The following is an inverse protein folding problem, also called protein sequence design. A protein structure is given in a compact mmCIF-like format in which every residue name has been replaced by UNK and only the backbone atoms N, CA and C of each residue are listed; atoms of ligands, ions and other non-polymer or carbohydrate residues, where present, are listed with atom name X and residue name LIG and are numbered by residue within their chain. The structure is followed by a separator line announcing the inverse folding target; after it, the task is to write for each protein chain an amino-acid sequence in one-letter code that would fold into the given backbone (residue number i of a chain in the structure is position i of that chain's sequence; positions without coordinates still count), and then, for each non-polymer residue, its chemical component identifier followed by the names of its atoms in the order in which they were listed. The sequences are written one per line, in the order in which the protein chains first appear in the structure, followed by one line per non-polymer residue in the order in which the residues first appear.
data_IF_893585076751
#
_entry.id   IF_893585076751
#
_cell.length_a   1.000
_cell.length_b   1.000
_cell.length_c   1.000
_cell.angle_alpha   90.00
_cell.angle_beta   90.00
_cell.angle_gamma   90.00
#
_symmetry.space_group_name_H-M   'P 1'
#
loop_
_entity.id
_entity.type
_entity.pdbx_description
1 polymer ?
#
# COMPACT_ATOMS: atom_id res chain seq x y z
N UNK A 1 -41.47 -17.93 -0.29
CA UNK A 1 -40.43 -18.26 -1.18
C UNK A 1 -39.55 -17.08 -0.99
N UNK A 2 -38.52 -16.92 -0.42
CA UNK A 2 -38.19 -15.33 -0.66
C UNK A 2 -37.02 -15.48 -1.76
N UNK A 3 -36.90 -15.08 -2.64
CA UNK A 3 -35.92 -14.62 -3.42
C UNK A 3 -34.50 -15.07 -3.22
N UNK A 4 -33.93 -14.89 -3.34
CA UNK A 4 -32.22 -15.20 -2.53
C UNK A 4 -31.84 -13.90 -4.14
N UNK A 5 -31.66 -13.33 -4.15
CA UNK A 5 -30.86 -12.31 -5.29
C UNK A 5 -29.51 -12.50 -4.78
N UNK A 6 -28.75 -13.11 -5.46
CA UNK A 6 -27.17 -13.05 -5.53
C UNK A 6 -26.97 -11.19 -5.34
N UNK A 7 -25.83 -10.77 -4.48
CA UNK A 7 -25.64 -9.45 -4.45
C UNK A 7 -25.38 -9.12 -6.03
N UNK A 8 -25.75 -7.89 -6.53
CA UNK A 8 -25.22 -7.63 -7.72
C UNK A 8 -23.81 -6.59 -7.50
N UNK A 9 -22.98 -7.41 -8.44
CA UNK A 9 -21.19 -6.57 -8.80
C UNK A 9 -21.58 -5.16 -8.34
N UNK A 10 -20.88 -4.88 -7.44
CA UNK A 10 -20.61 -3.36 -7.58
C UNK A 10 -19.82 -3.18 -8.91
N UNK A 11 -20.13 -1.87 -8.79
CA UNK A 11 -19.18 -1.25 -10.49
C UNK A 11 -17.97 -0.78 -10.21
N UNK A 12 -17.20 -1.06 -11.20
CA UNK A 12 -16.00 -0.60 -10.71
C UNK A 12 -15.33 0.50 -10.67
N UNK A 13 -14.57 1.45 -9.77
CA UNK A 13 -14.60 2.92 -10.04
C UNK A 13 -13.48 2.99 -11.66
N UNK A 14 -13.67 4.38 -11.96
CA UNK A 14 -13.72 4.42 -13.31
C UNK A 14 -11.80 5.38 -13.11
N UNK A 15 -11.39 6.06 -11.90
CA UNK A 15 -9.90 6.53 -11.95
C UNK A 15 -9.53 6.16 -10.59
N UNK A 16 -7.91 6.53 -10.57
CA UNK A 16 -7.74 6.15 -8.82
C UNK A 16 -8.36 7.52 -8.10
N UNK A 17 -9.03 8.84 -8.45
CA UNK A 17 -9.96 9.08 -7.73
C UNK A 17 -11.29 8.62 -6.48
N UNK A 18 -11.59 7.85 -7.71
CA UNK A 18 -12.82 7.51 -7.82
C UNK A 18 -12.37 6.08 -6.48
N UNK A 19 -11.35 4.98 -6.79
CA UNK A 19 -10.69 4.35 -5.94
C UNK A 19 -10.84 4.80 -4.45
N UNK A 20 -9.60 6.09 -4.59
CA UNK A 20 -9.31 6.63 -3.59
C UNK A 20 -10.34 7.58 -2.57
N UNK A 21 -11.48 7.64 -2.83
CA UNK A 21 -12.45 8.14 -2.23
C UNK A 21 -13.38 7.41 -1.78
N UNK A 22 -13.03 5.93 -2.02
CA UNK A 22 -13.43 4.87 -1.67
C UNK A 22 -13.94 4.65 0.05
N UNK A 23 -15.06 3.86 0.45
CA UNK A 23 -15.38 3.65 1.53
C UNK A 23 -14.38 2.78 2.00
N UNK A 24 -13.24 2.93 3.04
CA UNK A 24 -12.48 2.15 4.07
C UNK A 24 -12.92 2.10 5.40
N UNK A 25 -14.07 2.38 6.11
CA UNK A 25 -14.29 1.87 7.45
C UNK A 25 -14.27 0.96 8.02
N UNK A 26 -14.20 -0.23 7.07
CA UNK A 26 -13.75 -1.78 7.15
C UNK A 26 -11.88 -1.70 7.43
N UNK A 27 -10.90 -1.07 7.11
CA UNK A 27 -9.46 -0.77 6.82
C UNK A 27 -9.31 -1.96 8.07
N UNK A 28 -8.73 -2.97 8.21
CA UNK A 28 -7.91 -3.56 8.67
C UNK A 28 -6.40 -4.26 8.87
N UNK A 29 -6.01 -3.76 9.78
CA UNK A 29 -4.08 -4.32 9.52
C UNK A 29 -4.43 -5.47 9.60
N UNK A 30 -3.99 -6.09 8.51
CA UNK A 30 -3.60 -7.96 8.74
C UNK A 30 -2.25 -7.98 9.40
N UNK A 31 -1.39 -6.46 8.88
CA UNK A 31 0.37 -7.11 9.42
C UNK A 31 0.57 -6.08 10.46
N UNK A 32 0.54 -6.07 11.98
CA UNK A 32 0.51 -4.77 12.89
C UNK A 32 2.39 -4.42 12.81
N UNK A 33 2.43 -3.10 13.22
CA UNK A 33 3.55 -2.12 13.14
C UNK A 33 5.01 -3.61 13.40
N UNK A 34 5.51 -3.43 12.98
CA UNK A 34 6.98 -4.97 13.32
C UNK A 34 8.35 -3.95 12.18
N UNK A 35 9.30 -4.13 13.18
CA UNK A 35 10.30 -3.63 12.20
C UNK A 35 11.67 -3.30 13.47
N UNK A 36 12.89 -3.57 13.37
CA UNK A 36 13.95 -2.75 14.63
C UNK A 36 13.35 -1.54 15.45
N UNK A 37 12.85 -0.84 15.25
CA UNK A 37 12.20 0.34 15.82
C UNK A 37 11.47 0.15 16.26
N UNK A 38 10.36 -1.31 16.26
CA UNK A 38 9.16 -1.47 17.22
C UNK A 38 9.65 -2.41 18.18
N UNK A 39 9.01 -1.85 19.31
CA UNK A 39 8.77 -3.54 20.55
C UNK A 39 7.54 -3.99 19.97
N UNK A 40 8.10 -5.45 20.29
CA UNK A 40 7.51 -6.54 19.73
C UNK A 40 6.22 -6.68 20.88
N UNK A 41 5.97 -6.36 21.84
CA UNK A 41 5.38 -6.52 23.21
C UNK A 41 4.19 -5.39 22.94
N UNK A 42 4.42 -4.26 22.80
CA UNK A 42 3.67 -3.48 22.96
C UNK A 42 2.96 -2.74 21.48
N UNK A 43 4.11 -3.22 20.24
CA UNK A 43 3.51 -2.69 19.31
C UNK A 43 3.82 -1.24 18.59
N UNK A 44 4.90 -0.31 19.57
CA UNK A 44 4.98 0.71 19.61
C UNK A 44 6.09 1.18 19.39
N UNK A 45 7.04 2.18 19.31
CA UNK A 45 8.33 2.62 18.91
C UNK A 45 8.56 2.57 20.45
N UNK A 46 9.87 1.48 20.09
CA UNK A 46 11.17 1.14 21.41
C UNK A 46 11.35 3.13 21.98
N UNK A 47 11.71 3.85 21.12
CA UNK A 47 11.64 5.21 21.56
C UNK A 47 11.51 6.04 20.65
N UNK A 48 11.62 7.52 20.98
CA UNK A 48 11.39 8.22 19.95
C UNK A 48 11.87 8.27 18.30
N UNK A 49 12.35 8.36 17.26
CA UNK A 49 12.99 8.58 15.94
C UNK A 49 13.54 10.27 16.22
N UNK A 50 14.85 10.44 16.93
CA UNK A 50 15.13 11.80 16.88
C UNK A 50 16.06 12.20 15.85
N UNK A 51 15.96 11.23 14.52
CA UNK A 51 16.96 11.98 13.21
C UNK A 51 15.80 12.02 11.98
N UNK A 52 16.47 12.67 11.45
CA UNK A 52 15.87 12.61 9.79
C UNK A 52 15.43 11.26 9.28
N UNK A 53 14.39 11.15 9.10
CA UNK A 53 14.26 9.70 8.51
C UNK A 53 12.65 9.90 7.48
N UNK A 54 13.18 8.86 6.38
CA UNK A 54 11.77 8.79 5.25
C UNK A 54 10.34 8.15 5.76
N UNK A 55 9.12 8.41 5.75
CA UNK A 55 7.57 7.50 6.20
C UNK A 55 7.18 7.44 4.77
N UNK A 56 6.99 6.30 4.00
CA UNK A 56 6.24 5.91 2.67
C UNK A 56 5.20 4.96 2.94
N UNK A 57 4.21 5.41 2.38
CA UNK A 57 2.79 4.92 2.17
C UNK A 57 2.74 4.33 0.68
N UNK A 58 1.84 3.42 0.52
CA UNK A 58 1.54 3.05 -1.03
C UNK A 58 0.20 2.37 -0.72
N UNK A 59 -0.39 2.25 -2.11
CA UNK A 59 -2.11 1.89 -1.98
C UNK A 59 -1.96 1.11 -3.42
N UNK A 60 -2.76 0.00 -3.13
CA UNK A 60 -3.10 -0.71 -4.80
C UNK A 60 -4.75 -1.51 -4.50
N UNK A 61 -4.96 -0.97 -5.57
CA UNK A 61 -6.74 -1.81 -5.81
C UNK A 61 -6.06 -3.26 -6.98
N UNK A 62 -5.89 -4.39 -6.15
CA UNK A 62 -6.13 -5.68 -7.22
C UNK A 62 -7.59 -6.18 -7.97
N UNK A 63 -7.06 -6.24 -9.08
CA UNK A 63 -7.94 -7.25 -9.65
C UNK A 63 -8.69 -7.98 -9.19
N UNK A 64 -9.88 -9.10 -9.24
CA UNK A 64 -10.27 -10.19 -8.89
C UNK A 64 -9.70 -11.32 -9.81
N UNK A 65 -9.69 -12.40 -9.33
CA UNK A 65 -9.30 -13.38 -10.05
C UNK A 65 -7.42 -13.66 -10.45
N UNK A 66 -6.78 -12.78 -10.00
CA UNK A 66 -5.60 -12.77 -9.86
C UNK A 66 -4.56 -12.90 -8.54
N UNK A 67 -5.73 -13.88 -7.47
CA UNK A 67 -5.18 -13.35 -6.43
C UNK A 67 -3.76 -14.75 -5.94
N UNK A 68 -3.75 -15.84 -6.99
CA UNK A 68 -2.46 -16.59 -7.00
C UNK A 68 -0.83 -15.85 -6.94
N UNK A 69 -1.58 -15.34 -8.38
CA UNK A 69 -0.19 -14.62 -8.79
C UNK A 69 -0.08 -13.40 -8.07
N UNK A 70 -0.90 -12.63 -7.15
CA UNK A 70 -0.73 -11.59 -6.24
C UNK A 70 0.31 -11.93 -5.18
N UNK A 71 -0.64 -12.90 -4.64
CA UNK A 71 -0.01 -13.60 -3.57
C UNK A 71 1.78 -13.56 -3.37
N UNK A 72 2.06 -15.00 -4.88
CA UNK A 72 3.34 -14.95 -4.87
C UNK A 72 4.30 -13.83 -4.97
N UNK A 73 3.79 -12.64 -5.49
CA UNK A 73 4.79 -12.16 -5.83
C UNK A 73 5.06 -10.73 -4.35
N UNK A 74 3.50 -10.73 -3.76
CA UNK A 74 3.47 -10.14 -2.14
C UNK A 74 4.45 -10.75 -1.08
N UNK A 75 4.73 -11.73 -1.37
CA UNK A 75 5.75 -13.40 -0.65
C UNK A 75 6.74 -12.54 -0.83
N UNK A 76 7.30 -12.54 -1.84
CA UNK A 76 8.51 -12.32 -2.44
C UNK A 76 8.97 -11.00 -2.10
N UNK A 77 8.06 -10.01 -2.42
CA UNK A 77 8.49 -8.53 -1.49
C UNK A 77 8.48 -8.74 -0.35
N UNK A 78 7.41 -9.00 0.49
CA UNK A 78 7.50 -8.86 1.95
C UNK A 78 8.81 -9.93 2.52
N UNK A 79 9.64 -10.96 1.98
CA UNK A 79 10.71 -11.56 2.13
C UNK A 79 11.91 -10.65 1.89
N UNK A 80 11.63 -9.91 1.33
CA UNK A 80 13.30 -8.74 0.83
C UNK A 80 12.65 -7.43 2.15
N UNK A 81 11.75 -7.46 2.21
CA UNK A 81 11.22 -6.19 2.90
C UNK A 81 11.69 -5.90 4.37
N UNK A 82 11.22 -7.64 5.00
CA UNK A 82 11.51 -7.43 6.52
C UNK A 82 13.09 -7.46 6.54
N UNK A 83 14.09 -8.04 5.60
CA UNK A 83 15.46 -7.96 6.36
C UNK A 83 16.09 -7.05 5.56
N UNK A 84 15.56 -5.57 4.80
CA UNK A 84 15.97 -4.94 4.02
C UNK A 84 16.57 -3.70 4.47
N UNK A 85 18.22 -3.36 4.61
CA UNK A 85 19.50 -2.17 5.07
C UNK A 85 18.49 -1.35 5.18
N UNK A 86 17.82 -0.33 6.28
CA UNK A 86 17.35 0.73 6.61
C UNK A 86 16.39 0.88 6.78
N UNK A 87 15.36 -0.15 6.57
CA UNK A 87 13.85 -0.22 7.11
C UNK A 87 13.83 -0.20 8.16
N UNK A 88 13.44 0.76 9.03
CA UNK A 88 12.96 0.96 10.60
C UNK A 88 11.53 0.22 10.56
N UNK A 89 10.18 0.44 10.42
CA UNK A 89 9.16 -0.12 10.45
C UNK A 89 7.95 -0.49 9.26
N UNK A 90 7.50 -1.22 9.65
CA UNK A 90 6.36 -1.35 8.35
C UNK A 90 5.33 -2.15 8.80
N UNK A 91 4.03 -1.31 8.59
CA UNK A 91 2.43 -2.31 8.70
C UNK A 91 1.54 -2.07 7.21
N UNK A 92 0.93 -3.33 7.53
CA UNK A 92 -0.14 -3.62 6.62
C UNK A 92 -1.43 -3.40 6.76
N UNK A 93 -2.70 -2.97 5.75
CA UNK A 93 -4.12 -3.15 6.16
C UNK A 93 -4.85 -3.40 5.04
N UNK A 94 -5.78 -4.28 5.10
CA UNK A 94 -6.66 -4.10 3.66
C UNK A 94 -8.15 -3.62 3.98
N UNK A 95 -8.77 -2.87 2.91
CA UNK A 95 -10.15 -2.59 3.19
C UNK A 95 -11.12 -3.49 2.73
N UNK A 96 -11.92 -4.30 2.64
CA UNK A 96 -12.51 -5.33 2.02
C UNK A 96 -13.68 -4.31 0.70
N UNK A 97 -14.41 -3.57 1.45
CA UNK A 97 -15.17 -2.76 0.98
C UNK A 97 -14.50 -1.75 0.07
N UNK A 98 -13.29 -1.45 -0.16
CA UNK A 98 -12.56 -0.78 -1.34
C UNK A 98 -12.05 -1.48 -2.17
N UNK A 99 -12.33 -2.28 -2.80
CA UNK A 99 -11.77 -2.97 -3.78
C UNK A 99 -10.45 -4.15 -2.97
N UNK A 100 -10.50 -4.11 -2.31
CA UNK A 100 -9.31 -5.04 -1.23
C UNK A 100 -8.48 -3.76 -1.34
N UNK A 101 -8.53 -2.69 -1.03
CA UNK A 101 -7.39 -1.97 -1.04
C UNK A 101 -6.11 -2.03 -0.06
N UNK A 102 -5.09 -2.38 -0.71
CA UNK A 102 -4.00 -2.58 0.01
C UNK A 102 -3.29 -1.80 0.61
N UNK A 103 -2.86 -1.52 1.96
CA UNK A 103 -2.06 -0.28 2.36
C UNK A 103 -0.88 -0.54 2.82
N UNK A 104 0.30 -0.23 2.18
CA UNK A 104 1.32 -0.46 3.42
C UNK A 104 1.85 1.31 3.72
N UNK A 105 2.58 1.00 5.03
CA UNK A 105 2.99 2.09 5.63
C UNK A 105 4.36 1.88 6.19
N UNK A 106 5.42 2.43 5.91
CA UNK A 106 6.85 1.99 6.56
C UNK A 106 7.69 3.28 6.53
N UNK A 107 8.48 3.32 7.45
CA UNK A 107 9.31 4.02 8.09
C UNK A 107 10.95 3.60 7.52
N UNK A 108 11.75 4.53 7.34
CA UNK A 108 13.21 4.35 6.43
C UNK A 108 13.90 5.17 7.22
N UNK A 109 15.84 4.59 7.34
CA UNK A 109 16.60 5.60 7.73
C UNK A 109 16.59 6.67 6.76
N UNK A 110 16.43 6.44 5.05
CA UNK A 110 16.26 7.33 4.29
C UNK A 110 16.01 7.06 2.73
N UNK A 111 16.02 8.20 2.26
CA UNK A 111 15.19 7.85 0.25
C UNK A 111 16.48 7.23 -0.32
N UNK A 112 17.72 6.47 0.22
CA UNK A 112 18.47 5.81 -0.63
C UNK A 112 18.09 4.15 -0.35
N UNK A 113 17.83 4.03 1.15
CA UNK A 113 17.05 2.71 1.51
C UNK A 113 16.19 2.64 0.92
N UNK A 114 14.95 3.48 0.93
CA UNK A 114 13.66 2.93 0.17
C UNK A 114 13.88 3.11 -1.59
N UNK A 115 14.50 3.71 -2.24
CA UNK A 115 15.15 3.08 -3.27
C UNK A 115 15.43 2.04 -3.52
N UNK A 116 16.74 1.89 -2.79
CA UNK A 116 17.36 0.51 -2.58
C UNK A 116 16.32 -0.88 -2.70
N UNK A 117 15.17 -0.55 -1.91
CA UNK A 117 14.04 -2.37 -1.48
C UNK A 117 13.20 -1.68 -2.70
N UNK A 118 12.86 -0.64 -3.47
CA UNK A 118 12.39 -0.29 -4.54
C UNK A 118 12.26 -0.65 -6.15
N UNK A 119 14.08 -1.33 -6.14
CA UNK A 119 14.73 -1.09 -7.11
C UNK A 119 15.22 -3.17 -6.87
N UNK A 120 14.78 -3.32 -6.05
CA UNK A 120 15.05 -4.91 -5.82
C UNK A 120 14.32 -5.69 -6.91
N UNK A 121 14.85 -7.14 -6.77
CA UNK A 121 14.43 -7.67 -7.73
C UNK A 121 12.82 -8.21 -7.49
N UNK A 122 12.49 -8.32 -6.61
CA UNK A 122 11.33 -8.95 -6.25
C UNK A 122 10.15 -7.71 -6.15
N UNK A 123 11.06 -6.57 -5.84
CA UNK A 123 9.93 -5.22 -5.93
C UNK A 123 9.86 -5.69 -7.79
N UNK A 124 10.48 -5.07 -8.12
CA UNK A 124 10.66 -5.16 -10.20
C UNK A 124 10.03 -6.00 -10.62
N UNK A 125 10.03 -6.61 -10.27
CA UNK A 125 9.29 -8.20 -11.33
C UNK A 125 7.84 -8.12 -10.59
N UNK A 126 6.94 -7.77 -9.57
CA UNK A 126 6.08 -7.13 -9.12
C UNK A 126 5.60 -5.67 -10.01
N UNK A 127 6.39 -5.10 -9.86
CA UNK A 127 6.57 -3.45 -10.93
C UNK A 127 6.04 -3.77 -12.03
N UNK A 128 6.63 -4.86 -13.24
CA UNK A 128 6.36 -5.15 -14.20
C UNK A 128 4.98 -5.52 -14.53
N UNK A 129 4.26 -6.07 -13.38
CA UNK A 129 2.62 -6.56 -13.84
C UNK A 129 1.96 -5.57 -12.91
N UNK A 130 2.24 -4.98 -12.54
CA UNK A 130 1.10 -3.70 -11.99
C UNK A 130 -0.08 -3.51 -12.75
N UNK A 131 -0.22 -3.30 -13.59
CA UNK A 131 -1.00 -3.22 -14.88
C UNK A 131 -1.93 -4.50 -14.91
N UNK A 132 -1.45 -5.30 -14.81
CA UNK A 132 -1.59 -6.70 -15.36
C UNK A 132 -2.70 -6.61 -13.67
N UNK A 133 -2.28 -6.89 -12.61
CA UNK A 133 -2.97 -7.00 -11.26
C UNK A 133 -3.79 -6.57 -10.84
N UNK A 134 -3.63 -4.76 -11.01
CA UNK A 134 -4.53 -4.21 -10.08
C UNK A 134 -5.32 -2.82 -11.42
N UNK A 135 -5.78 -2.57 -10.23
CA UNK A 135 -7.05 -1.93 -11.13
C UNK A 135 -6.04 -0.31 -11.19
N UNK A 136 -5.65 0.21 -10.35
CA UNK A 136 -4.47 1.15 -10.00
C UNK A 136 -3.29 1.00 -8.81
N UNK A 137 -2.38 1.95 -8.42
CA UNK A 137 -1.44 1.90 -7.30
C UNK A 137 -0.93 3.50 -7.49
N UNK A 138 -1.29 3.86 -6.01
CA UNK A 138 -0.43 5.22 -6.04
C UNK A 138 0.73 4.94 -4.77
N UNK A 139 1.39 5.98 -4.36
CA UNK A 139 2.24 5.74 -2.98
C UNK A 139 3.08 7.03 -3.05
N UNK A 140 3.12 7.53 -2.09
CA UNK A 140 3.64 9.00 -1.18
C UNK A 140 4.78 8.58 -0.60
N UNK A 141 6.01 9.53 0.13
CA UNK A 141 6.79 9.47 0.64
C UNK A 141 7.17 10.97 1.43
N UNK A 142 7.49 11.01 2.33
CA UNK A 142 8.02 12.44 2.77
C UNK A 142 9.25 12.13 3.83
N UNK A 143 9.74 13.30 4.53
CA UNK A 143 10.68 13.32 5.44
C UNK A 143 9.82 13.98 6.85
N UNK A 144 10.37 13.03 7.51
CA UNK A 144 10.29 13.40 8.96
C UNK A 144 11.77 13.55 9.91
N UNK A 145 11.42 14.58 10.31
CA UNK A 145 12.65 15.20 11.30
C UNK A 145 12.70 14.32 12.71
N UNK A 146 11.63 14.24 13.06
CA UNK A 146 11.21 13.47 14.52
C UNK A 146 9.60 12.73 14.33
N UNK A 147 10.09 11.63 14.93
CA UNK A 147 8.91 10.81 15.10
C UNK A 147 8.42 10.14 16.51
N UNK A 148 7.84 10.47 17.42
CA UNK A 148 7.73 10.55 18.78
C UNK A 148 6.13 8.85 18.89
N UNK A 149 5.48 9.04 17.90
CA UNK A 149 4.65 7.69 17.80
C UNK A 149 4.01 7.32 16.38
N UNK A 150 4.27 6.25 16.16
CA UNK A 150 4.28 5.34 14.65
C UNK A 150 3.15 6.28 13.92
N UNK A 151 3.56 6.62 12.83
CA UNK A 151 2.46 6.87 11.75
C UNK A 151 1.10 6.13 11.18
N UNK A 152 -0.58 6.27 11.18
CA UNK A 152 -0.86 6.01 10.93
C UNK A 152 -1.86 6.16 9.50
N UNK A 153 -2.86 5.23 9.29
CA UNK A 153 -3.24 5.44 7.75
C UNK A 153 -4.20 6.44 7.76
N UNK A 154 -4.48 7.24 8.24
CA UNK A 154 -5.08 8.31 8.11
C UNK A 154 -4.20 9.87 7.76
N UNK A 155 -2.94 9.75 8.34
CA UNK A 155 -1.95 10.25 8.16
C UNK A 155 -1.21 10.07 6.40
N UNK A 156 -1.08 8.80 6.05
CA UNK A 156 -1.19 8.49 4.61
C UNK A 156 -1.97 8.75 3.97
N UNK A 157 -3.10 8.12 4.02
CA UNK A 157 -4.23 8.95 3.49
C UNK A 157 -4.19 10.39 3.05
N UNK A 158 -3.86 10.89 4.54
CA UNK A 158 -3.52 12.99 3.88
C UNK A 158 -2.70 12.85 2.72
N UNK A 159 -1.71 12.22 3.42
CA UNK A 159 -0.43 12.59 2.41
C UNK A 159 -0.69 12.25 1.34
N UNK A 160 -1.64 10.84 0.48
CA UNK A 160 -1.63 10.32 -0.87
C UNK A 160 -2.66 12.14 -1.79
N UNK A 161 -3.72 12.13 -0.49
CA UNK A 161 -4.34 13.52 -1.00
C UNK A 161 -4.24 14.62 -1.50
N UNK A 162 -2.93 15.11 -0.93
CA UNK A 162 -1.45 16.10 -1.08
C UNK A 162 -1.36 16.17 -2.26
N UNK A 163 -0.72 14.98 -2.52
CA UNK A 163 0.22 14.60 -3.76
C UNK A 163 -0.19 13.99 -4.95
N UNK A 164 -1.75 13.71 -5.27
CA UNK A 164 -1.72 13.02 -6.10
C UNK A 164 -2.28 14.22 -7.12
N UNK A 165 -1.58 13.74 -8.04
CA UNK A 165 -1.57 14.82 -9.26
C UNK A 165 -3.36 14.53 -10.25
N UNK A 166 -3.64 16.03 -10.78
CA UNK A 166 -5.20 15.69 -11.26
C UNK A 166 -4.71 15.11 -12.70
N UNK A 167 -5.50 13.99 -13.13
CA UNK A 167 -5.41 13.57 -14.69
C UNK A 167 -5.40 12.00 -14.53
N UNK A 168 -5.37 11.03 -15.25
CA UNK A 168 -4.97 9.69 -15.39
C UNK A 168 -3.59 9.16 -14.41
N UNK A 169 -4.12 7.89 -13.99
CA UNK A 169 -2.92 7.46 -13.34
C UNK A 169 -1.54 6.59 -13.93
N UNK A 170 -0.45 6.84 -13.87
CA UNK A 170 0.64 5.81 -14.92
C UNK A 170 0.33 4.41 -14.32
N UNK A 171 -0.59 3.99 -13.37
CA UNK A 171 -0.81 2.86 -13.32
C UNK A 171 -2.35 2.29 -13.64
N UNK A 172 -2.61 3.26 -13.88
CA UNK A 172 -4.12 2.89 -14.39
C UNK A 172 -4.51 2.07 -15.24
N UNK A 173 -5.32 0.76 -14.96
CA UNK A 173 -5.60 -0.20 -15.91
C UNK A 173 -7.27 -1.11 -15.71
N UNK A 174 -8.56 -0.32 -16.55
CA UNK A 174 -9.60 -0.86 -16.28
C UNK A 174 -9.78 -1.52 -17.28
N UNK A 175 -10.61 -2.56 -17.37
CA UNK A 175 -11.26 -3.17 -18.34
C UNK A 175 -12.07 -2.71 -19.60
N UNK A 176 -11.82 -2.18 -20.36
CA UNK A 176 -11.94 -0.76 -21.01
C UNK A 176 -11.30 -0.46 -22.47
N UNK A 177 -10.24 -0.76 -22.00
CA UNK A 177 -8.63 -0.55 -23.25
C UNK A 177 -8.61 -1.79 -24.13
N UNK A 178 -9.30 -2.21 -25.03
CA UNK A 178 -9.06 -2.64 -25.93
C UNK A 178 -9.29 -1.93 -26.90
N UNK A 179 -7.96 -0.92 -27.00
CA UNK A 179 -7.57 -0.03 -28.11
C UNK A 179 -6.24 -0.81 -28.74
N UNK A 180 -6.11 -1.83 -29.22
CA UNK A 180 -5.60 -2.11 -30.80
C UNK A 180 -6.21 -2.84 -32.08
#
# INVERSE_FOLDING_TARGET
MSENSAPQPRPVPASLREFAAGDESDLNVVAPWVGPAVDEETGRLKEPLRKRHLIATSVGWPKPGHEPAAIALNEAILAELYVRPGLLAVTLAISEKNFNSTRSLSIWEDEEALKGFLKSGPHMAAARRVRELMYDWEGANWVSEETLELPTFDDAKAKLDEVRAPGPSSFESYDGDDSA
#
